data_IF_552149972695
#
_entry.id   IF_552149972695
#
_cell.length_a   1.000
_cell.length_b   1.000
_cell.length_c   1.000
_cell.angle_alpha   90.00
_cell.angle_beta   90.00
_cell.angle_gamma   90.00
#
_symmetry.space_group_name_H-M   'P 1'
#
loop_
_entity.id
_entity.type
_entity.pdbx_description
1 polymer ?
#
# COMPACT_ATOMS: atom_id res chain seq x y z
N UNK A 1 -46.54 29.12 -33.87
CA UNK A 1 -45.53 28.18 -34.31
C UNK A 1 -44.15 28.43 -34.09
N UNK A 2 -43.99 27.87 -32.98
CA UNK A 2 -42.55 28.24 -32.23
C UNK A 2 -41.87 26.87 -32.12
N UNK A 3 -40.80 26.22 -32.89
CA UNK A 3 -39.90 25.03 -32.54
C UNK A 3 -38.96 25.90 -31.67
N UNK A 4 -38.38 24.94 -30.72
CA UNK A 4 -37.88 24.82 -29.61
C UNK A 4 -36.82 23.86 -29.74
N UNK A 5 -35.37 24.20 -30.52
CA UNK A 5 -34.29 23.26 -30.24
C UNK A 5 -34.13 22.90 -29.13
N UNK A 6 -33.97 21.92 -28.40
CA UNK A 6 -33.60 21.56 -27.47
C UNK A 6 -32.14 20.73 -27.61
N UNK A 7 -31.71 21.96 -26.77
CA UNK A 7 -29.65 21.53 -26.68
C UNK A 7 -29.59 20.46 -25.72
N UNK A 8 -29.63 19.26 -26.06
CA UNK A 8 -28.82 18.12 -25.05
C UNK A 8 -27.38 18.68 -24.82
N UNK A 9 -26.85 19.10 -23.75
CA UNK A 9 -25.88 18.93 -23.15
C UNK A 9 -25.35 17.54 -22.62
N UNK A 10 -24.45 16.75 -23.50
CA UNK A 10 -23.43 15.98 -22.92
C UNK A 10 -22.82 16.31 -21.54
N UNK A 11 -23.46 15.43 -20.69
CA UNK A 11 -22.82 15.77 -19.35
C UNK A 11 -21.72 14.90 -19.36
N UNK A 12 -20.39 14.76 -19.63
CA UNK A 12 -18.99 14.07 -19.52
C UNK A 12 -19.05 14.16 -18.46
N UNK A 13 -18.99 12.71 -17.71
CA UNK A 13 -18.87 12.17 -16.16
C UNK A 13 -17.34 12.37 -15.48
N UNK A 14 -16.61 13.14 -15.38
CA UNK A 14 -15.19 13.04 -15.60
C UNK A 14 -14.99 10.93 -14.99
N UNK A 15 -14.01 10.49 -15.55
CA UNK A 15 -13.18 9.94 -15.45
C UNK A 15 -12.34 9.70 -14.04
N UNK A 16 -13.41 8.88 -13.11
CA UNK A 16 -12.86 8.61 -11.76
C UNK A 16 -11.67 7.43 -12.27
N UNK A 17 -10.15 8.10 -12.18
CA UNK A 17 -8.79 7.57 -12.02
C UNK A 17 -8.80 6.38 -11.00
N UNK A 18 -9.07 5.31 -10.83
CA UNK A 18 -8.94 4.41 -9.90
C UNK A 18 -7.55 3.93 -9.69
N UNK A 19 -6.90 5.23 -9.10
CA UNK A 19 -5.20 4.77 -8.33
C UNK A 19 -5.56 4.01 -6.98
N UNK A 20 -5.49 2.58 -7.15
CA UNK A 20 -5.17 1.51 -6.22
C UNK A 20 -3.94 1.21 -6.39
N UNK A 21 -2.73 1.80 -5.75
CA UNK A 21 -1.04 1.58 -5.64
C UNK A 21 -0.81 1.58 -7.29
N UNK A 22 -1.28 2.72 -8.14
CA UNK A 22 -0.13 2.71 -9.50
C UNK A 22 0.36 4.46 -9.13
N UNK A 23 1.75 4.43 -8.44
CA UNK A 23 2.36 5.22 -8.58
C UNK A 23 2.75 5.47 -9.98
N UNK A 24 2.13 6.50 -10.95
CA UNK A 24 3.33 6.86 -12.24
C UNK A 24 4.57 7.08 -11.85
N UNK A 25 5.66 6.17 -12.15
CA UNK A 25 6.89 6.90 -12.07
C UNK A 25 7.23 7.26 -13.42
N UNK A 26 7.20 8.42 -13.58
CA UNK A 26 7.21 9.01 -14.61
C UNK A 26 9.03 9.09 -15.06
N UNK A 27 9.85 8.69 -16.05
CA UNK A 27 10.66 8.75 -16.71
C UNK A 27 12.21 9.60 -15.94
N UNK A 28 13.11 8.41 -15.61
CA UNK A 28 14.44 9.24 -14.86
C UNK A 28 15.59 9.16 -16.06
N UNK A 29 15.79 10.65 -16.32
CA UNK A 29 17.05 10.93 -16.80
C UNK A 29 18.01 10.37 -16.08
N UNK A 30 18.92 9.79 -17.43
CA UNK A 30 20.37 9.22 -16.57
C UNK A 30 21.48 10.16 -16.23
N UNK A 31 22.03 10.31 -14.67
CA UNK A 31 22.81 10.96 -14.35
C UNK A 31 24.05 10.82 -14.81
N UNK A 32 24.77 11.85 -14.96
CA UNK A 32 25.91 12.18 -15.83
C UNK A 32 26.76 12.24 -14.61
N UNK A 33 27.55 10.92 -14.67
CA UNK A 33 28.56 11.35 -13.63
C UNK A 33 29.67 12.57 -13.94
N UNK A 34 29.63 13.67 -12.76
CA UNK A 34 30.26 14.81 -13.01
C UNK A 34 31.67 14.75 -11.93
N UNK A 35 32.89 14.65 -12.56
CA UNK A 35 34.58 14.50 -11.18
C UNK A 35 34.03 15.46 -10.45
N UNK A 36 34.62 15.27 -9.21
CA UNK A 36 35.04 16.36 -8.65
C UNK A 36 36.45 16.31 -8.66
N UNK A 37 36.84 17.90 -8.85
CA UNK A 37 38.05 18.22 -8.44
C UNK A 37 38.12 20.30 -8.05
N UNK A 38 38.62 20.04 -7.04
CA UNK A 38 39.07 21.78 -7.04
C UNK A 38 39.32 21.72 -5.42
N UNK A 39 40.45 20.94 -4.59
CA UNK A 39 41.31 21.82 -3.81
C UNK A 39 41.71 23.21 -3.98
N UNK A 40 41.30 24.34 -2.82
CA UNK A 40 41.96 24.72 -2.33
C UNK A 40 42.01 25.27 -1.09
N UNK A 41 43.08 26.23 -0.91
CA UNK A 41 43.90 26.17 0.52
C UNK A 41 43.26 26.52 1.79
N UNK A 42 43.72 25.43 2.57
CA UNK A 42 43.06 25.95 4.17
C UNK A 42 44.17 27.21 5.12
N UNK A 43 43.20 28.40 5.19
CA UNK A 43 43.87 29.37 6.33
C UNK A 43 43.29 28.92 7.79
N UNK A 44 44.74 28.90 8.39
CA UNK A 44 44.64 28.33 9.81
C UNK A 44 44.24 29.31 10.63
N UNK A 45 42.98 29.33 11.18
CA UNK A 45 42.62 30.46 12.46
C UNK A 45 41.97 28.61 13.19
N UNK A 46 41.97 28.95 14.64
CA UNK A 46 41.42 27.81 15.15
C UNK A 46 39.81 27.34 15.58
N UNK A 47 39.69 26.01 15.93
CA UNK A 47 38.64 25.91 15.91
C UNK A 47 37.49 26.12 16.22
N UNK A 48 36.41 27.09 15.62
CA UNK A 48 34.87 27.51 16.37
C UNK A 48 34.45 26.43 16.80
N UNK A 49 33.69 26.22 17.85
CA UNK A 49 33.43 25.34 19.11
C UNK A 49 32.21 24.66 18.23
N UNK A 50 32.45 23.09 18.09
CA UNK A 50 31.16 22.45 17.18
C UNK A 50 30.58 22.17 18.14
N UNK A 51 29.09 23.27 18.29
CA UNK A 51 27.71 22.90 18.62
C UNK A 51 27.11 21.69 17.95
N UNK A 52 28.07 20.51 19.16
CA UNK A 52 27.45 18.94 18.84
C UNK A 52 25.81 19.20 19.00
N UNK A 53 24.97 19.96 17.77
CA UNK A 53 23.83 19.52 18.05
C UNK A 53 23.83 17.77 18.50
N UNK A 54 22.71 17.64 19.10
CA UNK A 54 22.61 16.05 20.02
C UNK A 54 21.86 15.28 18.67
N UNK A 55 22.03 14.42 18.24
CA UNK A 55 21.59 13.42 17.28
C UNK A 55 19.72 13.56 17.35
N UNK A 56 19.26 14.15 16.65
CA UNK A 56 17.89 14.19 16.37
C UNK A 56 17.22 12.81 16.47
N UNK A 57 16.19 12.56 17.81
CA UNK A 57 15.52 11.32 17.97
C UNK A 57 14.92 11.18 16.68
N UNK A 58 14.62 9.72 16.47
CA UNK A 58 13.95 8.74 15.73
C UNK A 58 12.65 9.49 15.45
N UNK A 59 11.49 9.51 16.91
CA UNK A 59 10.18 9.89 17.32
C UNK A 59 10.47 12.00 16.84
N UNK A 60 11.45 12.24 16.66
CA UNK A 60 11.26 13.48 16.42
C UNK A 60 11.08 14.13 15.17
N UNK A 61 11.84 12.76 14.19
CA UNK A 61 11.52 13.00 12.41
C UNK A 61 10.97 12.69 12.27
N UNK A 62 10.10 11.58 12.81
CA UNK A 62 8.48 11.42 12.42
C UNK A 62 7.42 12.40 12.97
N UNK A 63 7.84 13.17 13.93
CA UNK A 63 7.20 14.06 14.02
C UNK A 63 6.96 15.61 13.15
N UNK A 64 7.90 15.42 12.77
CA UNK A 64 8.27 16.30 11.45
C UNK A 64 7.54 16.11 10.17
N UNK A 65 7.92 14.52 9.73
CA UNK A 65 7.15 14.07 8.83
C UNK A 65 5.68 14.46 9.01
N UNK A 66 4.90 13.53 10.32
CA UNK A 66 3.50 14.08 10.52
C UNK A 66 3.50 15.80 10.48
N UNK A 67 3.67 16.44 11.34
CA UNK A 67 3.26 17.93 10.75
C UNK A 67 3.64 18.21 9.32
N UNK A 68 4.31 17.94 8.37
CA UNK A 68 3.67 18.24 6.69
C UNK A 68 2.44 17.93 6.76
N UNK A 69 2.03 16.31 6.77
CA UNK A 69 1.14 15.75 6.18
C UNK A 69 -0.25 16.13 6.77
N UNK A 70 -0.20 16.39 8.31
CA UNK A 70 -1.52 16.69 8.72
C UNK A 70 -1.88 18.33 8.85
N UNK A 71 -1.13 18.70 8.18
CA UNK A 71 -1.18 20.53 8.31
C UNK A 71 -2.31 20.51 6.84
N UNK A 72 -1.78 19.67 5.68
CA UNK A 72 -2.33 19.89 4.69
C UNK A 72 -3.08 18.07 4.31
N UNK A 73 -3.46 17.48 5.15
CA UNK A 73 -4.15 16.31 4.92
C UNK A 73 -5.46 16.28 4.00
N UNK A 74 -5.86 16.97 4.41
CA UNK A 74 -7.27 17.64 3.43
C UNK A 74 -7.23 18.03 1.97
N UNK A 75 -5.91 18.01 1.76
CA UNK A 75 -5.63 18.13 0.15
C UNK A 75 -5.17 16.68 -0.39
N UNK A 76 -5.03 15.91 0.25
CA UNK A 76 -5.23 14.59 -0.43
C UNK A 76 -6.15 13.90 -0.97
N UNK A 77 -5.94 13.04 -1.83
CA UNK A 77 -7.27 11.96 -2.75
C UNK A 77 -7.88 11.16 -1.35
N UNK A 78 -9.21 11.39 -1.69
CA UNK A 78 -10.14 10.47 -0.31
C UNK A 78 -9.02 8.95 -0.14
N UNK A 79 -8.34 7.94 -1.35
CA UNK A 79 -7.72 7.00 -1.20
C UNK A 79 -6.38 7.13 -0.19
N UNK A 80 -5.86 8.55 -0.23
CA UNK A 80 -4.32 8.82 0.26
C UNK A 80 -4.84 9.28 1.20
N UNK A 81 -5.85 9.87 1.84
CA UNK A 81 -6.35 10.44 2.94
C UNK A 81 -6.57 9.40 4.21
N UNK A 82 -7.18 8.55 3.60
CA UNK A 82 -7.70 7.47 4.48
C UNK A 82 -6.89 6.19 4.94
N UNK A 83 -5.73 6.05 3.94
CA UNK A 83 -4.49 5.11 4.10
C UNK A 83 -3.86 6.10 4.86
N UNK A 84 -3.72 7.42 4.88
CA UNK A 84 -2.74 8.06 5.97
C UNK A 84 -3.70 7.51 7.48
N UNK A 85 -5.04 7.85 7.52
CA UNK A 85 -5.73 8.50 8.90
C UNK A 85 -5.94 7.09 9.68
N UNK A 86 -6.61 6.21 8.65
CA UNK A 86 -5.99 4.85 9.07
C UNK A 86 -5.37 4.26 10.02
N UNK A 87 -3.76 4.22 9.19
CA UNK A 87 -2.53 4.28 10.21
C UNK A 87 -2.21 4.92 10.81
N UNK A 88 -2.23 6.16 11.26
CA UNK A 88 -1.80 6.92 12.18
C UNK A 88 -3.32 6.23 13.38
N UNK A 89 -4.28 6.21 13.26
CA UNK A 89 -5.15 5.73 13.60
C UNK A 89 -4.78 4.57 14.50
N UNK A 90 -4.94 3.82 13.95
CA UNK A 90 -3.98 2.22 14.56
C UNK A 90 -3.13 2.30 15.48
N UNK A 91 -1.86 3.29 15.11
CA UNK A 91 -0.90 3.78 15.77
C UNK A 91 -0.86 4.56 16.96
N UNK A 92 -2.03 5.92 17.05
CA UNK A 92 -1.88 6.38 18.10
C UNK A 92 -3.67 6.61 18.96
N UNK A 93 -4.81 5.55 18.40
CA UNK A 93 -6.17 5.79 18.72
C UNK A 93 -6.67 7.16 19.19
N UNK A 94 -6.19 8.16 17.95
CA UNK A 94 -6.49 9.52 18.32
C UNK A 94 -7.85 10.35 17.10
N UNK A 95 -8.63 10.32 17.66
CA UNK A 95 -9.85 10.73 16.92
C UNK A 95 -9.86 11.69 16.11
N UNK A 96 -8.82 12.50 15.96
CA UNK A 96 -8.12 13.80 14.62
C UNK A 96 -8.37 12.53 13.35
N UNK A 97 -8.27 11.71 13.31
CA UNK A 97 -8.17 11.07 12.03
C UNK A 97 -9.52 10.58 12.13
N UNK A 98 -10.26 10.26 12.39
CA UNK A 98 -11.95 9.93 12.08
C UNK A 98 -12.29 10.73 10.68
N UNK A 99 -12.40 12.28 10.77
CA UNK A 99 -12.78 12.56 9.01
C UNK A 99 -11.67 11.95 8.03
N UNK A 100 -10.78 11.63 8.17
CA UNK A 100 -9.89 10.70 6.91
C UNK A 100 -10.08 9.05 6.67
N UNK A 101 -10.70 8.72 8.11
CA UNK A 101 -10.99 7.55 7.68
C UNK A 101 -12.65 7.26 7.24
N UNK A 102 -13.51 8.54 7.71
CA UNK A 102 -14.93 9.01 7.05
C UNK A 102 -14.77 9.13 5.45
N UNK A 103 -13.77 9.69 4.97
CA UNK A 103 -13.37 9.70 3.28
C UNK A 103 -13.01 8.93 3.09
N UNK A 104 -12.29 7.32 3.07
CA UNK A 104 -11.97 6.36 2.81
C UNK A 104 -13.34 5.29 2.66
N UNK A 105 -14.34 5.74 3.58
CA UNK A 105 -16.11 5.06 4.10
C UNK A 105 -16.83 5.35 2.43
N UNK A 106 -16.50 6.64 2.23
CA UNK A 106 -17.62 7.25 1.28
C UNK A 106 -16.96 6.43 -0.20
N UNK A 107 -15.79 6.40 0.00
CA UNK A 107 -15.13 6.08 -1.52
C UNK A 107 -15.24 4.54 -1.50
N UNK A 108 -15.51 4.05 -0.30
CA UNK A 108 -15.68 2.41 -0.56
C UNK A 108 -16.59 2.07 -0.73
N UNK A 109 -17.67 2.75 -0.06
CA UNK A 109 -19.20 2.65 -0.54
C UNK A 109 -19.60 2.99 -1.56
N UNK A 110 -19.09 3.88 -2.68
CA UNK A 110 -19.39 4.60 -4.06
C UNK A 110 -18.76 3.26 -5.18
N UNK A 111 -17.92 2.33 -4.62
CA UNK A 111 -17.12 1.15 -5.47
C UNK A 111 -18.20 0.11 -5.56
N UNK A 112 -18.73 -0.35 -3.95
CA UNK A 112 -18.99 -1.01 -3.69
C UNK A 112 -20.77 -1.21 -4.53
N UNK A 113 -21.03 -0.04 -4.11
CA UNK A 113 -22.67 0.22 -4.58
C UNK A 113 -22.57 0.13 -6.62
N UNK A 114 -21.23 0.89 -6.92
CA UNK A 114 -21.00 0.67 -8.30
C UNK A 114 -20.69 -0.76 -8.99
N UNK A 115 -20.19 -1.37 -7.74
CA UNK A 115 -19.85 -3.00 -8.21
C UNK A 115 -21.62 -3.65 -8.41
N UNK A 116 -21.82 -3.34 -7.12
CA UNK A 116 -23.31 -4.20 -6.76
C UNK A 116 -24.19 -3.86 -7.86
N UNK A 117 -24.31 -2.84 -8.54
CA UNK A 117 -25.19 -2.28 -9.46
C UNK A 117 -25.04 -2.90 -11.07
N UNK A 118 -23.75 -2.92 -11.75
CA UNK A 118 -23.15 -2.20 -12.80
C UNK A 118 -22.42 -3.66 -13.33
N UNK A 119 -21.48 -4.54 -12.17
CA UNK A 119 -20.40 -5.06 -12.49
C UNK A 119 -20.66 -6.29 -11.72
N UNK A 120 -21.64 -7.27 -12.30
CA UNK A 120 -22.17 -8.45 -11.43
C UNK A 120 -22.56 -9.86 -11.96
N UNK A 121 -22.29 -9.32 -13.40
CA UNK A 121 -22.67 -10.76 -14.53
C UNK A 121 -21.21 -11.22 -15.34
N UNK A 122 -21.04 -12.00 -15.87
CA UNK A 122 -19.54 -12.20 -16.79
C UNK A 122 -19.41 -11.27 -17.55
N UNK A 123 -20.35 -11.05 -18.76
CA UNK A 123 -20.19 -10.20 -19.39
C UNK A 123 -19.71 -8.78 -18.80
N UNK A 124 -20.55 -7.93 -17.90
CA UNK A 124 -20.36 -6.87 -17.22
C UNK A 124 -18.72 -6.97 -16.81
N UNK A 125 -18.25 -7.79 -16.23
CA UNK A 125 -17.25 -8.11 -15.45
C UNK A 125 -16.11 -8.06 -16.72
N UNK A 126 -16.43 -8.71 -17.82
CA UNK A 126 -15.36 -8.71 -18.98
C UNK A 126 -15.68 -7.65 -19.48
N UNK A 127 -16.21 -6.86 -19.33
CA UNK A 127 -16.31 -5.24 -20.56
C UNK A 127 -15.69 -4.35 -19.42
N UNK A 128 -15.65 -4.31 -18.02
CA UNK A 128 -14.97 -3.55 -17.36
C UNK A 128 -13.59 -3.85 -17.19
N UNK A 129 -13.28 -5.32 -17.34
CA UNK A 129 -11.78 -5.67 -16.94
C UNK A 129 -11.00 -4.97 -18.29
N UNK A 130 -11.94 -5.26 -19.42
CA UNK A 130 -10.90 -4.65 -20.69
C UNK A 130 -10.86 -3.27 -20.60
N UNK A 131 -11.88 -2.95 -20.59
CA UNK A 131 -11.52 -1.03 -20.09
C UNK A 131 -10.42 -0.91 -19.26
N UNK A 132 -10.53 -1.69 -18.11
CA UNK A 132 -8.72 -1.11 -17.53
C UNK A 132 -7.83 -1.72 -17.39
N UNK A 133 -8.04 -2.45 -18.69
CA UNK A 133 -6.19 -3.47 -19.13
C UNK A 133 -6.56 -2.46 -20.49
N UNK A 134 -7.05 -1.53 -21.24
CA UNK A 134 -7.01 -0.38 -22.00
C UNK A 134 -5.81 0.52 -21.25
N UNK A 135 -5.93 0.79 -20.18
CA UNK A 135 -4.98 1.79 -19.18
C UNK A 135 -3.98 1.32 -19.07
N UNK A 136 -3.31 0.60 -18.53
CA UNK A 136 -1.87 -0.64 -18.51
C UNK A 136 -1.82 -0.26 -20.24
N UNK A 137 -2.18 -0.79 -21.21
CA UNK A 137 -1.55 -0.98 -22.14
C UNK A 137 -1.14 0.17 -22.77
N UNK A 138 -2.15 1.81 -22.39
CA UNK A 138 -1.30 2.96 -22.95
C UNK A 138 -0.01 3.29 -21.87
N UNK A 139 0.02 2.48 -20.86
CA UNK A 139 1.21 3.36 -20.14
C UNK A 139 2.60 2.88 -20.77
N UNK A 140 3.47 4.22 -20.54
CA UNK A 140 4.83 3.60 -20.79
C UNK A 140 5.91 2.97 -20.05
N UNK A 141 5.21 2.92 -18.84
CA UNK A 141 6.77 2.84 -17.81
C UNK A 141 6.43 1.24 -17.54
N UNK A 142 7.35 0.71 -17.42
CA UNK A 142 7.96 -0.74 -17.51
C UNK A 142 6.72 -1.62 -16.15
N UNK A 143 6.84 -1.07 -15.53
CA UNK A 143 6.28 -1.32 -14.28
C UNK A 143 4.46 -1.86 -14.52
N UNK A 144 3.89 -0.95 -14.94
CA UNK A 144 2.48 -0.98 -15.76
C UNK A 144 2.50 -1.72 -17.27
N UNK A 145 3.11 -1.80 -17.92
CA UNK A 145 3.57 -2.54 -19.10
C UNK A 145 3.91 -4.32 -18.80
N UNK A 146 4.57 -4.63 -17.82
CA UNK A 146 4.43 -5.76 -16.88
C UNK A 146 3.60 -6.00 -16.60
N UNK A 147 2.42 -5.48 -15.52
CA UNK A 147 1.13 -6.17 -15.34
C UNK A 147 0.55 -5.94 -16.64
N UNK A 148 0.66 -5.33 -18.03
CA UNK A 148 -0.09 -5.26 -18.68
C UNK A 148 0.04 -7.01 -19.23
N UNK A 149 1.13 -7.47 -19.57
CA UNK A 149 1.28 -8.05 -20.70
C UNK A 149 1.26 -9.46 -19.42
N UNK A 150 1.21 -9.62 -18.15
CA UNK A 150 0.74 -10.80 -17.28
C UNK A 150 -0.72 -10.90 -17.34
N UNK A 151 -1.56 -9.68 -16.91
CA UNK A 151 -2.90 -9.42 -17.08
C UNK A 151 -4.05 -9.79 -18.39
N UNK A 152 -3.07 -9.58 -19.99
CA UNK A 152 -3.96 -9.44 -21.14
C UNK A 152 -4.71 -10.96 -20.69
N UNK A 153 -4.40 -12.03 -20.71
CA UNK A 153 -5.05 -13.12 -21.10
C UNK A 153 -6.33 -13.53 -19.87
N UNK A 154 -5.75 -12.81 -18.61
CA UNK A 154 -7.16 -13.05 -17.32
C UNK A 154 -7.75 -11.69 -16.93
N UNK A 155 -8.07 -10.58 -17.87
CA UNK A 155 -8.28 -9.16 -17.53
C UNK A 155 -9.16 -9.09 -15.99
N UNK A 156 -10.50 -10.14 -16.22
CA UNK A 156 -11.13 -9.78 -14.91
C UNK A 156 -10.56 -9.78 -13.67
N UNK A 157 -8.96 -10.32 -13.76
CA UNK A 157 -8.03 -10.22 -12.58
C UNK A 157 -8.47 -8.73 -11.65
N UNK A 158 -8.19 -7.77 -12.61
CA UNK A 158 -8.29 -6.49 -12.64
C UNK A 158 -9.49 -6.02 -11.70
N UNK A 159 -10.82 -6.55 -12.39
CA UNK A 159 -11.97 -6.14 -11.42
C UNK A 159 -11.98 -7.02 -10.09
N UNK A 160 -11.24 -8.86 -10.04
CA UNK A 160 -12.13 -9.48 -9.30
C UNK A 160 -10.73 -9.10 -7.96
N UNK A 161 -9.41 -9.14 -8.17
CA UNK A 161 -8.72 -8.78 -7.01
C UNK A 161 -7.67 -7.38 -6.64
N UNK A 162 -8.28 -6.58 -7.74
CA UNK A 162 -7.70 -5.25 -7.58
C UNK A 162 -8.91 -4.24 -7.10
N UNK A 163 -10.14 -3.96 -7.58
CA UNK A 163 -11.01 -3.34 -7.60
C UNK A 163 -12.22 -4.48 -6.55
N UNK A 164 -12.73 -5.41 -6.81
CA UNK A 164 -13.58 -5.89 -6.21
C UNK A 164 -13.23 -6.10 -4.67
N UNK A 165 -12.11 -7.11 -4.97
CA UNK A 165 -11.73 -7.62 -3.66
C UNK A 165 -10.96 -6.74 -2.66
N UNK A 166 -10.41 -5.90 -3.09
CA UNK A 166 -10.09 -4.75 -2.63
C UNK A 166 -10.89 -3.94 -1.60
N UNK A 167 -11.72 -3.69 -2.01
CA UNK A 167 -13.21 -2.67 -1.19
C UNK A 167 -13.59 -3.78 -0.98
N UNK A 168 -13.81 -4.66 -0.79
CA UNK A 168 -14.87 -5.82 0.28
C UNK A 168 -13.64 -5.96 1.21
N UNK A 169 -12.43 -5.95 1.30
CA UNK A 169 -11.50 -6.01 2.42
C UNK A 169 -11.08 -4.70 3.19
N UNK A 170 -11.35 -3.39 2.44
CA UNK A 170 -11.25 -2.75 3.28
C UNK A 170 -12.48 -2.33 4.11
N UNK A 171 -13.84 -2.69 3.48
CA UNK A 171 -15.28 -2.65 4.45
C UNK A 171 -15.01 -3.78 5.29
N UNK A 172 -14.34 -4.81 5.37
CA UNK A 172 -14.58 -5.79 6.46
C UNK A 172 -13.35 -5.30 7.59
N UNK A 173 -12.50 -5.02 7.11
CA UNK A 173 -11.29 -3.97 8.29
C UNK A 173 -11.91 -3.11 9.23
N UNK A 174 -13.09 -2.67 8.91
CA UNK A 174 -13.94 -1.61 9.82
C UNK A 174 -15.27 -2.30 10.06
N UNK A 175 -14.86 -3.41 10.23
CA UNK A 175 -16.50 -4.38 10.27
C UNK A 175 -17.84 -4.04 10.33
N UNK A 176 -17.61 -3.58 8.63
CA UNK A 176 -18.54 -3.17 7.31
C UNK A 176 -18.54 -4.25 6.42
N UNK A 177 -19.38 -4.14 5.94
CA UNK A 177 -20.06 -4.86 4.62
C UNK A 177 -21.13 -4.09 3.61
N UNK A 178 -21.01 -4.48 2.52
CA UNK A 178 -22.07 -4.38 1.34
C UNK A 178 -23.43 -4.88 2.08
N UNK A 179 -24.49 -3.90 1.73
CA UNK A 179 -25.75 -4.49 2.01
C UNK A 179 -26.12 -5.36 0.46
N UNK A 180 -25.58 -5.66 0.21
CA UNK A 180 -25.90 -6.90 -1.29
C UNK A 180 -24.27 -7.95 -1.50
N UNK A 181 -23.28 -7.58 -0.23
CA UNK A 181 -22.28 -8.40 0.23
C UNK A 181 -22.33 -10.19 -0.45
N UNK A 182 -23.75 -10.89 0.08
CA UNK A 182 -23.91 -12.01 -0.64
C UNK A 182 -23.90 -12.15 -2.01
N UNK A 183 -24.41 -11.06 -2.90
CA UNK A 183 -24.37 -10.84 -4.48
C UNK A 183 -22.82 -10.47 -4.74
N UNK A 184 -21.73 -9.85 -3.76
CA UNK A 184 -20.67 -9.44 -4.25
C UNK A 184 -19.60 -10.84 -3.81
N UNK A 185 -19.91 -11.38 -3.11
CA UNK A 185 -19.23 -12.99 -2.41
C UNK A 185 -19.81 -13.93 -3.76
N UNK A 186 -20.86 -14.34 -4.43
CA UNK A 186 -21.25 -15.31 -5.67
C UNK A 186 -20.35 -14.86 -6.75
N UNK A 187 -19.84 -13.20 -6.87
CA UNK A 187 -19.11 -12.98 -8.06
C UNK A 187 -17.63 -13.41 -7.43
N UNK A 188 -17.19 -13.53 -6.34
CA UNK A 188 -15.99 -13.94 -6.31
C UNK A 188 -15.90 -15.39 -6.27
N UNK A 189 -16.53 -16.53 -6.00
CA UNK A 189 -16.78 -17.55 -5.99
C UNK A 189 -17.00 -17.88 -7.15
N UNK A 190 -17.52 -17.36 -8.38
CA UNK A 190 -17.31 -17.94 -9.56
C UNK A 190 -16.07 -18.31 -10.31
N UNK A 191 -15.12 -17.66 -9.39
CA UNK A 191 -13.66 -17.37 -10.57
C UNK A 191 -12.50 -18.56 -9.28
N UNK A 192 -11.74 -19.15 -10.01
CA UNK A 192 -10.88 -19.70 -8.90
C UNK A 192 -9.60 -19.11 -9.22
N UNK A 193 -9.54 -18.69 -7.64
CA UNK A 193 -8.13 -17.54 -7.67
C UNK A 193 -6.66 -18.13 -7.94
N UNK A 194 -6.77 -19.53 -7.46
CA UNK A 194 -5.46 -20.08 -7.98
C UNK A 194 -4.57 -19.68 -8.94
N UNK A 195 -5.22 -19.96 -10.35
CA UNK A 195 -4.51 -19.70 -11.16
C UNK A 195 -4.33 -18.23 -11.28
N UNK A 196 -4.37 -16.93 -10.57
CA UNK A 196 -4.02 -15.55 -10.75
C UNK A 196 -2.79 -15.88 -9.62
N UNK A 197 -2.93 -16.26 -8.56
CA UNK A 197 -2.34 -16.34 -7.46
C UNK A 197 -0.37 -17.48 -7.67
N UNK A 198 -0.68 -18.31 -8.48
CA UNK A 198 0.33 -19.18 -8.91
C UNK A 198 0.92 -19.17 -10.25
N UNK A 199 0.38 -18.08 -10.89
CA UNK A 199 0.90 -18.04 -12.32
C UNK A 199 2.78 -16.88 -11.93
N UNK A 200 3.88 -17.54 -12.48
CA UNK A 200 4.91 -16.78 -12.35
C UNK A 200 4.92 -15.59 -13.07
N UNK A 201 3.91 -15.11 -14.21
CA UNK A 201 4.23 -13.55 -14.90
C UNK A 201 3.41 -12.83 -14.13
N UNK A 202 2.25 -13.40 -13.38
CA UNK A 202 1.54 -12.33 -12.28
C UNK A 202 2.29 -12.23 -11.67
N UNK A 203 3.02 -13.27 -10.38
CA UNK A 203 3.61 -12.89 -9.23
C UNK A 203 5.01 -11.54 -9.94
N UNK A 204 5.26 -11.94 -10.69
CA UNK A 204 6.84 -10.88 -10.93
C UNK A 204 5.86 -9.37 -11.43
N UNK A 205 4.81 -9.41 -11.55
CA UNK A 205 3.63 -8.53 -11.98
C UNK A 205 3.31 -7.87 -10.98
N UNK A 206 2.48 -8.57 -9.29
CA UNK A 206 1.90 -7.89 -8.61
C UNK A 206 1.90 -8.96 -7.55
N UNK A 207 3.06 -9.10 -7.27
CA UNK A 207 3.36 -10.19 -6.01
C UNK A 207 3.13 -9.15 -4.66
N UNK A 208 2.66 -8.29 -4.71
CA UNK A 208 2.84 -7.22 -3.30
C UNK A 208 0.68 -7.37 -3.15
N UNK A 209 0.06 -7.25 -4.28
CA UNK A 209 -1.43 -7.12 -4.30
C UNK A 209 -1.73 -8.74 -4.45
N UNK A 210 -1.04 -9.77 -4.55
CA UNK A 210 -1.35 -10.86 -4.65
C UNK A 210 -1.17 -11.45 -3.13
N UNK A 211 -0.21 -11.42 -2.60
CA UNK A 211 0.28 -11.43 -0.92
C UNK A 211 -1.00 -11.11 -0.32
N UNK A 212 -1.38 -9.79 -0.46
CA UNK A 212 -2.94 -9.36 -0.17
C UNK A 212 -4.10 -10.05 -0.29
N UNK A 213 -4.05 -10.21 -1.19
CA UNK A 213 -5.53 -11.04 -2.45
C UNK A 213 -5.97 -12.25 -1.63
N UNK A 214 -5.22 -12.47 -1.71
CA UNK A 214 -4.80 -14.92 -0.83
C UNK A 214 -5.05 -14.48 0.74
N UNK A 215 -4.60 -13.21 0.95
CA UNK A 215 -5.32 -13.21 2.78
C UNK A 215 -6.09 -12.96 2.49
N UNK A 216 -7.15 -11.90 2.57
CA UNK A 216 -7.99 -11.26 2.21
C UNK A 216 -9.50 -12.42 1.69
N UNK A 217 -8.74 -13.01 0.72
CA UNK A 217 -10.04 -13.88 0.66
C UNK A 217 -10.41 -15.11 1.86
N UNK A 218 -9.04 -15.30 2.40
CA UNK A 218 -8.99 -16.36 3.58
C UNK A 218 -9.83 -15.28 4.54
N UNK A 219 -9.32 -14.20 5.30
CA UNK A 219 -10.14 -13.20 6.17
C UNK A 219 -11.36 -13.33 5.46
N UNK A 220 -12.10 -13.12 4.38
CA UNK A 220 -13.28 -13.14 4.24
C UNK A 220 -14.37 -14.42 3.78
N UNK A 221 -13.54 -15.31 4.31
CA UNK A 221 -13.88 -16.91 4.67
C UNK A 221 -14.49 -17.54 3.15
N UNK A 222 -13.53 -16.85 1.90
CA UNK A 222 -14.40 -17.36 0.55
C UNK A 222 -13.16 -18.51 0.13
N UNK A 223 -11.91 -18.02 -0.35
CA UNK A 223 -10.80 -18.68 -0.65
C UNK A 223 -9.95 -18.89 0.25
N UNK A 224 -9.25 -20.13 0.32
CA UNK A 224 -7.62 -20.19 1.04
C UNK A 224 -6.44 -21.29 0.17
N UNK A 225 -6.23 -19.94 -0.48
CA UNK A 225 -5.24 -19.87 -1.24
C UNK A 225 -3.71 -19.75 -1.21
N UNK A 226 -3.20 -18.95 0.00
CA UNK A 226 -2.08 -18.84 0.52
C UNK A 226 -1.41 -19.66 0.76
N UNK A 227 -1.07 -20.96 1.11
CA UNK A 227 -0.09 -22.20 0.68
C UNK A 227 0.29 -22.26 -0.42
N UNK A 228 -0.71 -22.38 -1.61
CA UNK A 228 -0.34 -22.07 -3.46
C UNK A 228 0.78 -21.00 -3.84
N UNK A 229 0.33 -19.86 -3.09
CA UNK A 229 0.91 -18.70 -3.26
C UNK A 229 1.90 -18.05 -2.93
N UNK A 230 2.66 -18.89 -1.65
CA UNK A 230 4.14 -18.87 -0.91
C UNK A 230 4.54 -19.85 -1.64
N UNK A 231 4.53 -20.87 -1.97
CA UNK A 231 5.10 -22.00 -2.88
C UNK A 231 5.35 -21.44 -4.26
N UNK A 232 4.69 -20.60 -4.81
CA UNK A 232 4.75 -20.24 -6.67
C UNK A 232 5.84 -19.23 -6.18
N UNK A 233 5.59 -18.14 -5.20
CA UNK A 233 6.19 -17.09 -5.23
C UNK A 233 7.94 -17.57 -4.59
N UNK A 234 7.86 -18.27 -3.56
CA UNK A 234 9.27 -18.93 -3.90
C UNK A 234 9.80 -19.28 -4.65
N UNK A 235 9.17 -20.05 -5.71
CA UNK A 235 9.85 -20.57 -6.65
C UNK A 235 10.05 -19.52 -7.70
N UNK A 236 9.41 -19.00 -8.17
CA UNK A 236 9.63 -17.21 -8.73
C UNK A 236 10.76 -16.53 -8.23
N UNK A 237 11.02 -16.48 -6.97
CA UNK A 237 12.35 -15.57 -6.03
C UNK A 237 12.99 -16.41 -5.80
N UNK A 238 13.85 -17.36 -6.68
CA UNK A 238 14.52 -18.26 -5.78
C UNK A 238 16.19 -17.15 -5.34
N UNK A 239 16.24 -17.54 -3.91
CA UNK A 239 17.05 -16.37 -3.11
C UNK A 239 18.45 -16.44 -3.70
N UNK A 240 18.77 -17.80 -4.26
CA UNK A 240 20.43 -17.75 -5.34
C UNK A 240 20.38 -17.13 -6.55
N UNK A 241 18.79 -16.49 -7.35
CA UNK A 241 19.04 -15.73 -7.97
C UNK A 241 19.07 -14.13 -7.99
N UNK A 242 19.17 -13.70 -6.84
CA UNK A 242 18.84 -12.39 -6.52
C UNK A 242 19.88 -11.51 -7.43
N UNK A 243 20.94 -11.58 -7.28
CA UNK A 243 22.07 -11.21 -8.36
C UNK A 243 21.79 -10.53 -9.50
N UNK A 244 20.71 -11.71 -10.13
CA UNK A 244 20.37 -11.64 -11.77
C UNK A 244 18.89 -10.91 -11.62
N UNK A 245 18.19 -10.21 -10.71
CA UNK A 245 17.35 -9.95 -10.70
C UNK A 245 17.46 -8.52 -10.90
N UNK A 246 16.68 -7.26 -11.14
CA UNK A 246 17.23 -6.23 -12.01
C UNK A 246 16.30 -5.49 -10.63
N UNK A 247 16.45 -3.80 -10.74
CA UNK A 247 15.97 -3.03 -9.60
C UNK A 247 14.60 -2.96 -9.10
N UNK A 248 13.77 -3.07 -10.12
CA UNK A 248 12.31 -3.58 -10.46
C UNK A 248 11.62 -4.87 -9.38
N UNK A 249 12.60 -5.94 -10.10
CA UNK A 249 12.39 -7.10 -10.27
C UNK A 249 12.57 -7.34 -8.36
N UNK A 250 13.54 -6.87 -7.82
CA UNK A 250 14.32 -7.27 -6.66
C UNK A 250 13.35 -6.60 -5.68
N UNK A 251 13.04 -5.22 -5.34
CA UNK A 251 11.82 -4.43 -5.44
C UNK A 251 10.45 -5.40 -5.05
N UNK A 252 10.14 -5.92 -6.25
CA UNK A 252 8.88 -6.43 -6.42
C UNK A 252 8.79 -8.01 -5.68
N UNK A 253 9.95 -8.56 -5.22
CA UNK A 253 10.23 -9.81 -4.36
C UNK A 253 10.10 -9.29 -2.81
N UNK A 254 11.12 -8.39 -2.60
CA UNK A 254 10.57 -7.78 -1.37
C UNK A 254 9.55 -7.41 -1.15
N UNK A 255 8.71 -6.64 -1.76
CA UNK A 255 7.09 -6.01 -1.81
C UNK A 255 6.48 -7.27 -1.25
N UNK A 256 6.71 -8.49 -2.16
CA UNK A 256 5.42 -9.45 -2.02
C UNK A 256 6.15 -10.50 -0.83
N UNK A 257 7.51 -10.27 0.05
CA UNK A 257 7.68 -10.85 1.25
C UNK A 257 7.21 -9.89 2.51
N UNK A 258 7.00 -8.25 2.20
CA UNK A 258 6.55 -7.86 3.54
C UNK A 258 4.93 -7.42 3.75
N UNK A 259 4.59 -7.46 2.21
CA UNK A 259 2.49 -7.85 2.24
C UNK A 259 2.78 -8.80 2.46
N UNK A 260 3.04 -10.47 2.62
CA UNK A 260 2.82 -11.28 3.18
C UNK A 260 2.89 -11.02 4.69
N UNK A 261 3.65 -10.35 5.30
CA UNK A 261 3.28 -10.18 6.67
C UNK A 261 2.68 -9.08 6.97
N UNK A 262 2.34 -8.05 6.09
CA UNK A 262 1.37 -7.11 6.53
C UNK A 262 -0.40 -7.77 6.21
N UNK A 263 -0.27 -8.62 5.00
CA UNK A 263 -1.80 -8.88 5.27
C UNK A 263 -2.24 -10.12 6.39
N UNK A 264 -0.66 -11.09 7.09
CA UNK A 264 -1.30 -11.84 7.69
C UNK A 264 -1.49 -11.11 9.36
N UNK A 265 -0.51 -9.85 9.21
CA UNK A 265 -0.80 -9.11 10.77
C UNK A 265 -2.48 -8.20 10.35
N UNK A 266 -3.16 -8.71 9.67
CA UNK A 266 -4.27 -7.37 8.91
C UNK A 266 -3.93 -6.32 8.62
N UNK A 267 -2.79 -5.85 8.19
CA UNK A 267 -2.78 -4.61 8.08
C UNK A 267 -2.56 -3.94 9.33
N UNK A 268 -1.60 -4.35 10.53
CA UNK A 268 -1.36 -3.67 11.59
C UNK A 268 -2.09 -4.05 12.82
N UNK A 269 -3.48 -4.73 12.38
CA UNK A 269 -4.23 -5.27 13.52
C UNK A 269 -3.68 -6.12 15.13
N UNK A 270 -2.80 -6.83 14.64
CA UNK A 270 -2.21 -7.77 15.43
C UNK A 270 -0.61 -8.34 15.30
N UNK A 271 0.06 -8.58 16.02
CA UNK A 271 1.51 -9.18 15.48
C UNK A 271 1.06 -10.79 15.04
N UNK A 272 2.44 -11.29 14.53
CA UNK A 272 2.57 -12.18 14.02
C UNK A 272 3.29 -13.30 14.10
N UNK A 273 3.46 -14.10 13.78
CA UNK A 273 4.95 -14.99 14.46
C UNK A 273 5.30 -15.18 13.67
N UNK A 274 6.91 -14.76 14.29
CA UNK A 274 8.00 -15.13 13.53
C UNK A 274 8.10 -16.55 12.79
N UNK A 275 8.02 -17.67 13.68
CA UNK A 275 8.41 -18.89 13.51
C UNK A 275 6.85 -19.05 12.16
N UNK A 276 6.36 -18.00 11.90
CA UNK A 276 5.27 -18.91 10.44
C UNK A 276 6.17 -18.16 9.25
N UNK A 277 6.75 -17.37 9.57
CA UNK A 277 7.49 -16.33 8.27
C UNK A 277 8.68 -16.34 8.71
N UNK A 278 9.17 -17.30 8.98
CA UNK A 278 10.72 -17.66 9.45
C UNK A 278 11.78 -17.31 7.92
N UNK A 279 11.08 -17.96 6.91
CA UNK A 279 12.20 -17.75 5.79
C UNK A 279 12.17 -17.06 5.55
N UNK A 280 11.17 -15.47 5.65
CA UNK A 280 11.34 -13.87 5.56
C UNK A 280 11.75 -13.66 6.23
N UNK A 281 11.87 -13.46 7.62
CA UNK A 281 12.65 -13.32 8.79
C UNK A 281 14.25 -13.47 8.38
N UNK A 282 14.72 -14.69 8.01
CA UNK A 282 15.91 -15.15 7.84
C UNK A 282 16.97 -14.35 6.57
N UNK A 283 15.66 -14.55 5.49
CA UNK A 283 16.41 -13.67 4.15
C UNK A 283 16.75 -11.93 4.29
N UNK A 284 15.49 -11.70 5.41
CA UNK A 284 16.14 -10.00 5.58
C UNK A 284 17.01 -9.88 6.33
N UNK A 285 16.96 -10.62 6.99
CA UNK A 285 18.52 -10.66 8.58
C UNK A 285 19.89 -10.72 7.46
N UNK A 286 20.06 -11.52 6.89
CA UNK A 286 20.95 -12.19 5.70
C UNK A 286 21.33 -11.10 4.75
N UNK A 287 20.40 -10.46 4.20
CA UNK A 287 20.77 -9.49 2.70
C UNK A 287 20.39 -7.51 3.70
N UNK A 288 20.20 -7.35 4.59
CA UNK A 288 20.16 -6.23 4.76
C UNK A 288 20.68 -5.03 4.53
N UNK A 289 21.70 -5.15 4.20
CA UNK A 289 22.75 -4.48 3.69
C UNK A 289 22.51 -4.27 1.96
N UNK A 290 22.89 -5.27 1.47
CA UNK A 290 21.68 -5.01 -0.03
C UNK A 290 20.81 -4.50 -0.13
N UNK A 291 19.60 -5.04 0.46
CA UNK A 291 18.20 -4.37 1.08
C UNK A 291 18.91 -2.74 0.70
N UNK A 292 19.51 -2.40 1.97
CA UNK A 292 19.44 -1.06 2.07
C UNK A 292 20.39 -0.24 0.90
N UNK A 293 20.82 -0.85 0.02
CA UNK A 293 21.80 -0.40 -1.51
C UNK A 293 20.71 -0.45 -2.31
N UNK A 294 19.58 -1.16 -2.33
CA UNK A 294 19.09 -1.76 -3.77
C UNK A 294 17.64 -1.57 -3.59
N UNK A 295 16.96 -1.21 -2.89
CA UNK A 295 15.63 -0.83 -2.04
C UNK A 295 15.33 0.58 -2.22
N UNK A 296 14.22 0.93 -2.37
CA UNK A 296 13.66 2.21 -2.14
C UNK A 296 13.01 2.01 -0.94
N UNK A 297 13.26 3.67 -0.13
CA UNK A 297 12.46 3.64 1.10
C UNK A 297 11.33 3.58 1.48
N UNK A 298 10.30 3.03 1.03
CA UNK A 298 9.06 2.82 1.23
C UNK A 298 9.21 1.27 1.42
N UNK A 299 10.38 0.74 1.19
CA UNK A 299 10.67 -1.49 0.54
C UNK A 299 11.34 -1.11 1.91
N UNK A 300 12.25 -0.29 2.41
CA UNK A 300 13.67 -0.22 3.49
C UNK A 300 11.98 -0.09 5.02
N UNK A 301 11.39 1.19 4.53
CA UNK A 301 10.41 0.77 6.31
C UNK A 301 9.96 0.11 6.56
N UNK A 302 9.26 -0.69 5.05
CA UNK A 302 8.47 -2.32 5.10
C UNK A 302 9.08 -3.57 5.86
N UNK A 303 10.62 -3.59 4.98
CA UNK A 303 11.04 -4.38 5.92
C UNK A 303 10.92 -3.85 7.79
N UNK A 304 11.89 -3.01 8.15
CA UNK A 304 11.68 -2.67 9.57
C UNK A 304 10.67 -2.83 10.20
N UNK A 305 8.85 -2.38 9.18
CA UNK A 305 7.92 -2.21 10.54
C UNK A 305 7.45 -4.24 10.39
N UNK A 306 7.99 -5.08 9.20
CA UNK A 306 7.97 -6.32 9.48
C UNK A 306 8.46 -7.12 10.63
N UNK A 307 9.59 -6.47 11.47
CA UNK A 307 10.17 -6.87 12.21
C UNK A 307 9.20 -6.73 13.72
N UNK A 308 8.84 -5.41 13.93
CA UNK A 308 7.97 -4.71 14.47
C UNK A 308 6.53 -5.29 14.66
N UNK A 309 5.98 -5.78 13.52
CA UNK A 309 4.91 -6.27 14.01
C UNK A 309 4.76 -8.13 14.56
N UNK A 310 6.46 -8.67 14.36
CA UNK A 310 7.17 -9.68 14.84
C UNK A 310 6.96 -9.50 16.63
N UNK A 311 7.10 -7.68 17.20
CA UNK A 311 7.67 -7.82 18.25
C UNK A 311 9.07 -8.14 18.27
N UNK A 312 9.96 -7.82 17.55
CA UNK A 312 11.22 -7.96 16.97
C UNK A 312 12.10 -6.39 17.23
N UNK A 313 11.67 -5.57 18.08
CA UNK A 313 11.95 -4.26 18.60
C UNK A 313 13.72 -4.28 18.54
N UNK A 314 14.01 -4.87 19.03
CA UNK A 314 15.76 -5.16 19.38
C UNK A 314 16.22 -5.71 18.32
N UNK A 315 16.00 -6.20 16.97
CA UNK A 315 16.73 -6.70 16.25
C UNK A 315 17.21 -5.38 15.23
N UNK A 316 18.33 -6.07 15.09
CA UNK A 316 19.33 -4.61 14.68
C UNK A 316 19.13 -4.46 12.88
N UNK A 317 18.14 -5.15 12.42
CA UNK A 317 17.09 -4.75 11.18
C UNK A 317 16.49 -3.53 11.78
N UNK A 318 15.72 -3.39 13.10
CA UNK A 318 14.85 -2.09 12.86
C UNK A 318 15.68 -1.05 13.42
N UNK A 319 16.98 -1.31 13.62
CA UNK A 319 17.97 0.11 13.94
C UNK A 319 18.80 0.45 12.74
N UNK A 320 18.92 -0.71 11.87
CA UNK A 320 19.33 -0.18 10.27
C UNK A 320 18.20 0.52 9.98
N UNK A 321 17.29 -0.08 9.42
CA UNK A 321 16.02 0.35 8.81
C UNK A 321 15.76 2.35 9.19
N UNK A 322 15.67 2.12 10.79
CA UNK A 322 15.52 3.12 11.03
C UNK A 322 16.66 4.53 11.14
N UNK A 323 17.83 4.65 10.79
CA UNK A 323 19.17 5.03 10.65
C UNK A 323 19.12 5.19 9.11
N UNK A 324 19.17 4.48 7.91
CA UNK A 324 18.24 4.87 6.91
C UNK A 324 16.99 5.59 6.57
N UNK A 325 16.11 5.56 7.05
CA UNK A 325 14.90 6.12 6.73
C UNK A 325 14.97 7.99 7.55
N UNK A 326 15.49 7.96 8.44
CA UNK A 326 15.67 9.04 9.12
C UNK A 326 16.85 10.21 8.25
N UNK A 327 17.58 9.24 7.32
CA UNK A 327 19.05 9.64 6.66
C UNK A 327 18.60 10.59 5.35
N UNK A 328 16.96 9.53 4.95
CA UNK A 328 16.32 10.17 3.31
C UNK A 328 15.23 11.23 4.06
N UNK A 329 14.93 11.68 4.64
CA UNK A 329 14.02 12.86 5.50
C UNK A 329 14.66 14.02 4.93
N UNK A 330 14.06 14.79 3.57
CA UNK A 330 14.72 15.84 3.95
C UNK A 330 13.71 16.77 5.00
N UNK A 331 14.81 17.83 6.22
CA UNK A 331 14.83 18.75 7.22
C UNK A 331 13.81 19.52 6.60
N UNK A 332 13.73 20.21 5.87
CA UNK A 332 13.63 21.97 5.20
C UNK A 332 12.23 21.41 4.57
N UNK A 333 12.23 20.57 3.60
CA UNK A 333 10.88 19.95 3.33
C UNK A 333 9.72 19.34 4.50
N UNK A 334 10.42 18.38 5.36
CA UNK A 334 9.96 17.44 6.46
C UNK A 334 9.41 16.57 5.75
N UNK A 335 9.72 15.91 4.83
CA UNK A 335 9.81 14.12 4.44
C UNK A 335 10.38 13.79 3.79
N UNK A 336 10.14 12.22 2.95
CA UNK A 336 10.69 11.98 2.29
C UNK A 336 10.55 12.55 0.70
N UNK A 337 11.72 12.81 -0.23
CA UNK A 337 11.20 13.18 -1.54
C UNK A 337 10.61 11.61 -2.44
N UNK A 338 10.28 11.80 -3.50
CA UNK A 338 10.06 10.60 -4.83
C UNK A 338 12.26 10.66 -5.26
N UNK A 339 11.74 9.43 -5.62
CA UNK A 339 13.12 9.28 -6.29
C UNK A 339 13.68 10.10 -7.42
N UNK A 340 13.08 10.58 -8.19
CA UNK A 340 13.35 11.98 -8.98
C UNK A 340 13.81 13.15 -8.17
N UNK A 341 13.58 13.41 -6.90
CA UNK A 341 13.58 14.67 -5.87
C UNK A 341 12.07 15.24 -5.78
N UNK A 342 11.29 14.89 -6.01
CA UNK A 342 9.76 15.65 -6.08
C UNK A 342 9.24 15.34 -4.46
N UNK A 343 8.47 16.31 -4.41
CA UNK A 343 7.91 16.72 -2.90
C UNK A 343 6.66 16.46 -3.34
N UNK A 344 5.85 16.29 -3.94
CA UNK A 344 4.17 15.90 -3.98
C UNK A 344 4.07 15.04 -2.67
N UNK A 345 2.77 15.73 -2.07
CA UNK A 345 2.35 14.88 -0.71
C UNK A 345 1.81 13.56 -1.30
N UNK A 346 0.89 13.62 -2.13
CA UNK A 346 0.06 12.63 -2.66
C UNK A 346 0.51 11.50 -3.16
N UNK A 347 2.15 11.57 -3.69
CA UNK A 347 2.50 10.67 -4.44
C UNK A 347 3.48 10.28 -3.29
N UNK A 348 3.80 11.10 -2.52
CA UNK A 348 5.05 10.77 -1.17
C UNK A 348 4.24 10.21 -0.56
N UNK A 349 2.88 10.32 -0.42
CA UNK A 349 1.89 9.83 1.23
C UNK A 349 2.37 8.58 1.44
N UNK A 350 2.55 7.37 0.83
CA UNK A 350 2.60 6.23 1.38
C UNK A 350 3.82 5.89 1.90
N UNK A 351 5.18 6.58 1.31
CA UNK A 351 6.73 6.14 2.08
C UNK A 351 6.45 6.98 2.85
N UNK A 352 6.06 8.33 3.30
CA UNK A 352 6.10 9.10 4.43
C UNK A 352 5.66 8.88 5.38
N UNK A 353 3.78 7.98 5.55
CA UNK A 353 3.18 7.30 6.20
C UNK A 353 3.79 6.21 7.30
N UNK A 354 4.80 4.95 5.53
CA UNK A 354 5.36 4.11 6.25
C UNK A 354 6.94 4.48 7.39
N UNK A 355 7.21 5.83 6.86
CA UNK A 355 8.50 6.20 7.61
C UNK A 355 8.33 6.63 9.09
N UNK A 356 7.00 7.35 9.13
CA UNK A 356 6.20 7.52 10.39
C UNK A 356 6.49 6.28 11.57
N UNK A 357 5.21 5.67 10.99
CA UNK A 357 5.04 3.78 11.47
C UNK A 357 6.27 3.50 11.98
N UNK A 358 8.00 3.62 11.66
CA UNK A 358 8.72 2.94 11.72
C UNK A 358 10.01 3.33 12.48
N UNK A 359 9.64 4.98 12.51
CA UNK A 359 10.93 5.77 13.61
C UNK A 359 10.06 5.69 14.37
N UNK A 360 8.56 5.90 15.05
CA UNK A 360 7.89 6.09 16.14
C UNK A 360 6.84 5.03 16.28
N UNK A 361 6.88 4.27 16.03
CA UNK A 361 6.24 2.55 16.43
C UNK A 361 5.62 2.53 18.17
N UNK A 362 4.65 2.39 17.81
CA UNK A 362 3.32 2.61 19.26
C UNK A 362 3.11 0.80 19.61
N UNK A 363 2.09 0.53 19.06
CA UNK A 363 1.70 -0.77 18.73
C UNK A 363 0.73 -1.24 17.48
N UNK A 364 0.03 -2.48 17.59
CA UNK A 364 -0.52 -3.35 16.54
C UNK A 364 -2.03 -2.65 17.45
N UNK A 365 -2.97 -2.47 16.70
CA UNK A 365 -4.76 -1.86 16.93
C UNK A 365 -5.37 -2.60 15.66
N UNK A 366 -6.59 -3.44 16.59
CA UNK A 366 -7.53 -4.18 15.85
C UNK A 366 -8.98 -2.38 15.48
N UNK A 367 -8.48 -1.54 15.88
CA UNK A 367 -9.29 -0.33 15.61
C UNK A 367 -9.15 0.69 14.19
N UNK A 368 -10.05 1.60 14.14
CA UNK A 368 -11.65 1.51 14.45
C UNK A 368 -12.18 0.20 14.12
N UNK A 369 -12.98 0.33 14.68
CA UNK A 369 -14.48 -1.25 14.29
C UNK A 369 -15.49 -0.51 14.23
N UNK A 370 -16.44 -1.03 13.58
CA UNK A 370 -17.80 -0.33 13.75
C UNK A 370 -18.59 -0.76 15.21
N UNK A 371 -17.86 -1.80 15.42
CA UNK A 371 -18.13 -2.34 17.26
C UNK A 371 -17.86 -1.75 18.16
N UNK A 372 -16.11 -1.70 18.18
CA UNK A 372 -15.39 -0.93 19.29
C UNK A 372 -15.35 0.53 19.29
N UNK A 373 -15.94 1.59 18.18
CA UNK A 373 -15.81 2.89 18.00
C UNK A 373 -17.08 3.18 17.08
N UNK A 374 -18.54 3.14 17.89
CA UNK A 374 -19.47 2.95 17.19
C UNK A 374 -19.76 4.29 16.84
N UNK A 375 -18.88 5.49 17.22
CA UNK A 375 -18.73 6.87 16.97
C UNK A 375 -18.67 7.21 15.88
N UNK A 376 -17.03 6.60 15.09
CA UNK A 376 -17.17 6.72 14.29
C UNK A 376 -17.62 6.38 13.00
N UNK A 377 -18.65 5.75 13.17
CA UNK A 377 -19.64 4.87 12.48
C UNK A 377 -21.02 5.25 12.44
N UNK A 378 -21.31 6.22 12.90
CA UNK A 378 -22.71 6.86 13.67
C UNK A 378 -23.22 7.23 11.70
N UNK A 379 -22.78 7.73 11.20
CA UNK A 379 -23.10 8.01 9.62
C UNK A 379 -22.78 7.77 8.38
N UNK A 380 -23.01 6.20 8.58
CA UNK A 380 -22.42 5.30 7.63
C UNK A 380 -23.15 5.70 5.70
N UNK A 381 -21.85 6.09 4.90
CA UNK A 381 -22.37 5.75 3.49
C UNK A 381 -23.39 5.18 2.71
N UNK A 382 -23.97 5.71 2.25
CA UNK A 382 -25.31 4.44 1.74
C UNK A 382 -24.51 3.27 1.46
N UNK A 383 -25.31 2.44 1.08
CA UNK A 383 -24.77 0.87 0.87
C UNK A 383 -23.83 0.25 1.63
N UNK A 384 -23.34 0.94 2.95
CA UNK A 384 -22.77 -0.04 3.86
C UNK A 384 -23.48 0.02 4.85
N UNK A 385 -23.19 -1.55 5.83
CA UNK A 385 -24.01 -1.92 6.52
C UNK A 385 -22.90 -2.45 7.83
N UNK A 386 -22.94 -2.38 9.01
CA UNK A 386 -22.53 -2.75 10.01
C UNK A 386 -22.38 -4.36 10.11
N UNK A 387 -21.26 -5.12 10.00
CA UNK A 387 -21.49 -6.77 10.30
C UNK A 387 -21.88 -7.03 11.71
N UNK A 388 -22.85 -8.42 11.78
CA UNK A 388 -23.08 -8.94 13.06
C UNK A 388 -21.83 -9.20 13.49
N UNK A 389 -21.94 -9.02 15.13
CA UNK A 389 -20.99 -9.69 15.76
C UNK A 389 -21.59 -11.30 16.22
N UNK A 390 -20.90 -11.94 15.63
CA UNK A 390 -21.55 -13.22 16.05
C UNK A 390 -20.91 -13.71 17.49
N UNK A 391 -21.97 -13.66 17.97
CA UNK A 391 -21.31 -13.76 19.58
C UNK A 391 -21.33 -15.50 20.14
N UNK A 392 -20.85 -15.78 19.31
CA UNK A 392 -20.47 -17.60 19.09
C UNK A 392 -19.09 -18.09 18.89
N UNK A 393 -18.04 -17.20 19.77
CA UNK A 393 -17.46 -18.18 20.24
C UNK A 393 -16.03 -17.39 21.54
N UNK A 394 -16.83 -18.34 22.66
CA UNK A 394 -16.09 -18.41 23.70
C UNK A 394 -15.08 -19.49 23.74
#
# INVERSE_FOLDING_TARGET
>A
MVIWSGLIAALTLPTFYSNAQTEAWHHQPQAKNSAISSIGNIDRNGPPALNTVAPTSFSTTADLIRQTYETQLFTLPAFKEGHYGLRMYRQTLDDKYAAAIGSDLARVASRLNYFAAEVNTPEQIQRYAQKRLKSYQQAEDERTQRRFVATQNMPEYLYLGIDLLGSMARANEYGLKHKEDEKLRQVLRRYDFTPYATDTGMIEAWAAQLANQVYWLRQLGEQDVVEPFIQAFRQTYPDQRDAELNAQQYGNKLYGMTHIIFADSEYYQHLVSEKQHQWIYDYFRANIETILQRAKPDIVAEVGISFLLAGLEDDPVVLKTRQFIQAAVDKEQGMIPSTSGDFDLALGEHRNVLAIMLLDWRSVNNAPTSSQQPEIFTGLPYGLVKQKVDKTVH
#
